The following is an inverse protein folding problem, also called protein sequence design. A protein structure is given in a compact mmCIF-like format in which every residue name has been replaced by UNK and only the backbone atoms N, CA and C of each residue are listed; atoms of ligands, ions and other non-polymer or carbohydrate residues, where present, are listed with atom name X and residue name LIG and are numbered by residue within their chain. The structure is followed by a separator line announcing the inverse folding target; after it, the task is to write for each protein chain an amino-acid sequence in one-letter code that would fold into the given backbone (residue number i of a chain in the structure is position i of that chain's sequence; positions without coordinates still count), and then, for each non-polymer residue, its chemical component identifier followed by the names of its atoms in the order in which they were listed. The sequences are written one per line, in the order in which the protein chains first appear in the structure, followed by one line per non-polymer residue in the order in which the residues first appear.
data_IF_141936338567
#
_entry.id   IF_141936338567
#
_cell.length_a   1.000
_cell.length_b   1.000
_cell.length_c   1.000
_cell.angle_alpha   90.00
_cell.angle_beta   90.00
_cell.angle_gamma   90.00
#
_symmetry.space_group_name_H-M   'P 1'
#
loop_
_entity.id
_entity.type
_entity.pdbx_description
1 polymer ?
#
# COMPACT_ATOMS: atom_id res chain seq x y z
N UNK A 1 68.87 14.02 38.50
CA UNK A 1 67.73 14.31 37.80
C UNK A 1 66.53 13.23 37.54
N UNK A 2 67.09 12.49 38.39
CA UNK A 2 66.79 11.02 37.42
C UNK A 2 65.67 9.69 38.14
N UNK A 3 65.72 10.00 39.27
CA UNK A 3 64.62 9.19 39.99
C UNK A 3 62.84 9.44 40.23
N UNK A 4 62.80 10.85 40.59
CA UNK A 4 61.40 11.31 40.27
C UNK A 4 60.49 11.73 38.96
N UNK A 5 61.18 11.68 38.01
CA UNK A 5 60.87 11.52 36.58
C UNK A 5 60.44 10.02 36.85
N UNK A 6 60.96 9.45 36.83
CA UNK A 6 61.00 7.91 36.73
C UNK A 6 59.60 7.37 37.13
N UNK A 7 59.28 7.82 38.47
CA UNK A 7 58.21 7.69 39.26
C UNK A 7 56.91 8.55 39.02
N UNK A 8 57.28 9.65 38.17
CA UNK A 8 56.30 10.27 37.65
C UNK A 8 55.53 9.27 36.01
N UNK A 9 56.51 8.93 35.65
CA UNK A 9 56.42 7.86 34.30
C UNK A 9 55.33 7.06 34.68
N UNK A 10 55.78 6.19 35.76
CA UNK A 10 55.25 4.64 36.20
C UNK A 10 53.93 5.18 36.75
N UNK A 11 53.61 6.28 37.38
CA UNK A 11 52.58 6.51 37.57
C UNK A 11 51.51 7.28 36.42
N UNK A 12 51.84 7.96 35.44
CA UNK A 12 51.30 8.11 34.24
C UNK A 12 51.09 6.72 33.91
N UNK A 13 51.75 6.15 33.18
CA UNK A 13 51.40 5.04 32.32
C UNK A 13 50.39 3.84 32.80
N UNK A 14 50.72 3.82 35.03
CA UNK A 14 49.70 2.95 35.30
C UNK A 14 48.06 3.49 35.01
N UNK A 15 47.94 5.26 34.85
CA UNK A 15 46.61 5.61 35.24
C UNK A 15 46.21 5.63 33.73
N UNK A 16 47.20 5.23 32.67
CA UNK A 16 46.88 5.09 30.85
C UNK A 16 45.89 3.86 31.32
N UNK A 17 46.80 3.10 31.92
CA UNK A 17 46.14 1.58 31.71
C UNK A 17 45.22 1.12 32.48
N UNK A 18 44.72 1.87 33.43
CA UNK A 18 43.66 2.13 34.28
C UNK A 18 43.08 2.72 33.38
N UNK A 19 42.48 3.25 32.86
CA UNK A 19 41.66 4.23 31.86
C UNK A 19 41.29 3.55 30.64
N UNK A 20 42.59 2.60 30.22
CA UNK A 20 42.10 1.28 29.23
C UNK A 20 41.59 0.24 29.72
N UNK A 21 41.81 0.15 31.19
CA UNK A 21 40.95 -0.92 31.47
C UNK A 21 39.12 -0.98 31.77
N UNK A 22 39.05 0.49 31.50
CA UNK A 22 38.22 0.77 32.46
C UNK A 22 37.28 1.09 30.95
N UNK A 23 37.61 0.40 29.57
CA UNK A 23 36.36 1.23 28.23
C UNK A 23 35.99 -0.38 27.55
N UNK A 24 36.49 -1.83 28.38
CA UNK A 24 35.84 -2.43 27.78
C UNK A 24 34.38 -2.80 28.49
N UNK A 25 33.26 -2.12 27.55
CA UNK A 25 32.16 -2.23 28.30
C UNK A 25 31.99 -3.92 27.89
N UNK A 26 31.77 -4.56 28.75
CA UNK A 26 31.27 -5.80 28.74
C UNK A 26 29.89 -5.71 27.79
N UNK A 27 30.05 -6.25 26.61
CA UNK A 27 28.91 -6.30 25.79
C UNK A 27 27.58 -7.21 26.53
N UNK A 28 26.30 -6.76 26.85
CA UNK A 28 25.84 -7.54 27.29
C UNK A 28 24.97 -8.67 26.29
N UNK A 29 25.07 -10.16 26.49
CA UNK A 29 24.80 -11.20 25.86
C UNK A 29 23.37 -10.25 24.80
N UNK A 30 23.61 -10.71 23.60
CA UNK A 30 22.47 -10.09 22.49
C UNK A 30 21.58 -10.84 22.85
N UNK A 31 19.92 -10.48 23.11
CA UNK A 31 18.62 -11.59 23.42
C UNK A 31 18.93 -12.13 21.68
N UNK A 32 17.64 -13.43 22.20
CA UNK A 32 17.33 -13.97 21.04
C UNK A 32 16.81 -13.36 20.15
N UNK A 33 15.92 -12.48 20.00
CA UNK A 33 15.61 -11.66 19.20
C UNK A 33 16.59 -10.60 18.44
N UNK A 34 17.25 -9.90 19.37
CA UNK A 34 18.36 -9.37 18.62
C UNK A 34 19.19 -9.83 17.69
N UNK A 35 19.48 -11.33 17.81
CA UNK A 35 20.15 -11.62 17.10
C UNK A 35 19.81 -12.59 15.68
N UNK A 36 18.46 -13.08 15.88
CA UNK A 36 17.24 -13.09 15.35
C UNK A 36 17.15 -11.70 14.11
N UNK A 37 16.92 -10.99 14.58
CA UNK A 37 16.65 -9.27 13.59
C UNK A 37 18.22 -9.15 12.88
N UNK A 38 18.94 -9.76 13.70
CA UNK A 38 20.73 -9.15 13.03
C UNK A 38 20.89 -10.09 11.82
N UNK A 39 20.34 -11.59 12.02
CA UNK A 39 20.45 -12.59 10.86
C UNK A 39 19.62 -11.99 9.57
N UNK A 40 18.40 -11.54 10.01
CA UNK A 40 17.25 -11.26 9.09
C UNK A 40 18.40 -10.05 7.98
N UNK A 41 18.74 -9.05 8.81
CA UNK A 41 19.38 -7.66 8.17
C UNK A 41 19.90 -8.17 7.19
N UNK A 42 21.07 -9.47 7.61
CA UNK A 42 22.15 -9.31 6.95
C UNK A 42 21.86 -10.00 5.60
N UNK A 43 20.46 -10.85 5.87
CA UNK A 43 19.86 -12.26 4.83
C UNK A 43 19.33 -10.77 3.58
N UNK A 44 18.50 -9.87 4.02
CA UNK A 44 18.05 -8.54 3.25
C UNK A 44 18.96 -7.84 2.44
N UNK A 45 19.73 -7.39 3.34
CA UNK A 45 21.28 -7.07 2.84
C UNK A 45 22.16 -7.80 1.47
N UNK A 46 22.37 -9.16 1.75
CA UNK A 46 22.82 -9.88 0.55
C UNK A 46 21.56 -9.72 -0.81
N UNK A 47 20.25 -10.18 -0.40
CA UNK A 47 19.57 -9.98 -1.35
C UNK A 47 19.05 -8.59 -2.09
N UNK A 48 19.92 -7.44 -1.56
CA UNK A 48 19.82 -5.88 -2.22
C UNK A 48 20.84 -6.22 -2.78
N UNK A 49 22.18 -6.68 -2.25
CA UNK A 49 23.05 -6.87 -3.01
C UNK A 49 23.48 -7.25 -4.19
N UNK A 50 22.90 -8.45 -4.14
CA UNK A 50 22.75 -9.61 -5.41
C UNK A 50 21.31 -9.54 -6.21
N UNK A 51 20.21 -8.24 -5.58
CA UNK A 51 19.08 -7.76 -6.64
C UNK A 51 18.24 -9.54 -6.06
N UNK A 52 18.51 -10.00 -5.48
CA UNK A 52 16.90 -11.39 -5.72
C UNK A 52 16.20 -10.91 -4.97
N UNK A 53 15.33 -10.28 -5.72
CA UNK A 53 13.70 -10.12 -5.83
C UNK A 53 13.13 -11.34 -5.15
N UNK A 54 13.40 -12.55 -5.38
CA UNK A 54 12.68 -14.07 -5.03
C UNK A 54 12.91 -13.95 -3.79
N UNK A 55 13.90 -13.50 -3.20
CA UNK A 55 14.69 -13.92 -1.62
C UNK A 55 13.97 -12.64 -0.49
N UNK A 56 13.83 -11.55 -1.47
CA UNK A 56 12.95 -10.44 -0.70
C UNK A 56 11.88 -10.55 -0.67
N UNK A 57 11.16 -11.08 -1.42
CA UNK A 57 9.71 -11.94 -1.60
C UNK A 57 9.47 -13.23 -0.44
N UNK A 58 10.32 -13.95 -0.23
CA UNK A 58 10.32 -14.93 0.64
C UNK A 58 10.17 -13.65 2.14
N UNK A 59 11.53 -12.83 2.26
CA UNK A 59 11.31 -12.26 3.60
C UNK A 59 10.52 -10.91 3.48
N UNK A 60 9.32 -10.79 2.39
CA UNK A 60 8.61 -9.87 2.74
C UNK A 60 7.27 -10.90 3.68
N UNK A 61 6.78 -11.88 3.72
CA UNK A 61 5.91 -12.75 4.17
C UNK A 61 6.23 -13.41 5.88
N UNK A 62 7.65 -13.63 5.94
CA UNK A 62 7.50 -13.94 7.56
C UNK A 62 8.56 -12.63 8.52
N UNK A 63 7.85 -13.31 9.51
CA UNK A 63 8.72 -12.36 10.56
C UNK A 63 8.30 -10.99 10.71
N UNK A 64 9.29 -10.19 11.35
CA UNK A 64 9.65 -8.35 10.72
C UNK A 64 9.39 -7.91 9.76
N UNK A 65 9.53 -8.54 8.52
CA UNK A 65 9.64 -8.45 7.05
C UNK A 65 10.82 -7.28 6.78
N UNK A 66 10.70 -5.97 6.41
CA UNK A 66 12.47 -5.19 5.95
C UNK A 66 12.52 -4.61 7.00
N UNK A 67 12.33 -4.84 8.53
CA UNK A 67 12.94 -4.64 9.84
C UNK A 67 13.00 -3.09 10.12
N UNK A 68 13.26 -2.20 9.34
CA UNK A 68 13.49 -0.87 9.74
C UNK A 68 13.54 -0.11 8.31
N UNK A 69 13.91 1.37 8.13
CA UNK A 69 14.27 2.08 7.01
C UNK A 69 15.23 2.32 6.51
N UNK A 70 15.95 1.81 7.12
CA UNK A 70 17.38 2.12 6.61
C UNK A 70 17.86 0.92 5.09
N UNK A 71 16.99 -0.78 5.73
CA UNK A 71 16.68 -1.63 4.68
C UNK A 71 15.85 -0.86 3.26
N UNK A 72 14.57 -0.37 4.14
CA UNK A 72 13.10 -0.10 3.21
C UNK A 72 13.75 0.98 2.44
N UNK A 73 14.50 1.88 2.36
CA UNK A 73 15.13 2.96 1.66
C UNK A 73 15.96 2.30 0.18
N UNK A 74 16.43 0.99 0.85
CA UNK A 74 17.57 0.13 -0.59
C UNK A 74 16.69 -0.70 -1.32
N UNK A 75 15.90 -1.23 -0.41
CA UNK A 75 14.69 -2.39 -0.60
C UNK A 75 13.36 -1.94 -1.53
N UNK A 76 12.78 -1.27 -1.09
CA UNK A 76 11.61 -0.03 -1.89
C UNK A 76 11.91 0.14 -3.03
N UNK A 77 13.10 0.96 -3.14
CA UNK A 77 13.65 1.18 -5.00
C UNK A 77 13.73 0.35 -5.89
N UNK A 78 14.71 -1.14 -4.94
CA UNK A 78 14.90 -2.28 -6.01
C UNK A 78 13.67 -2.97 -6.28
N UNK A 79 12.71 -3.35 -5.64
CA UNK A 79 11.57 -3.72 -5.65
C UNK A 79 10.37 -2.75 -6.50
N UNK A 80 10.67 -1.40 -6.93
CA UNK A 80 9.35 -0.58 -7.65
C UNK A 80 10.50 -0.44 -8.43
N UNK A 81 11.85 -0.95 -8.67
CA UNK A 81 12.59 -0.23 -10.33
C UNK A 81 13.12 1.02 -10.36
N UNK A 82 12.83 1.79 -9.25
CA UNK A 82 13.10 3.13 -9.20
C UNK A 82 15.18 3.43 -8.94
N UNK A 83 15.46 2.45 -9.28
CA UNK A 83 17.33 2.63 -9.19
C UNK A 83 18.04 2.78 -10.53
N UNK A 84 16.55 2.35 -11.79
CA UNK A 84 16.92 1.97 -12.88
C UNK A 84 16.88 3.50 -13.50
N UNK A 85 17.60 4.16 -14.83
CA UNK A 85 16.54 5.69 -14.92
C UNK A 85 15.20 4.93 -15.95
N UNK A 86 14.42 5.95 -16.28
CA UNK A 86 13.72 5.86 -16.87
C UNK A 86 13.18 6.01 -18.20
N UNK A 87 13.35 5.76 -19.81
CA UNK A 87 13.02 6.00 -20.94
C UNK A 87 12.29 7.29 -20.38
N UNK A 88 13.00 8.66 -20.82
CA UNK A 88 12.33 9.90 -20.45
C UNK A 88 10.73 10.06 -21.17
N UNK A 89 9.92 10.32 -20.26
CA UNK A 89 8.85 11.10 -20.68
C UNK A 89 9.17 12.20 -20.04
N UNK A 90 9.01 13.35 -21.01
CA UNK A 90 8.87 15.05 -20.60
C UNK A 90 7.68 15.10 -19.75
N UNK A 91 8.74 16.36 -18.74
CA UNK A 91 7.45 16.63 -18.05
C UNK A 91 6.75 17.53 -18.64
N UNK A 92 5.06 17.07 -19.18
CA UNK A 92 3.99 18.74 -19.46
C UNK A 92 3.85 19.23 -18.38
N UNK A 93 4.53 20.05 -18.19
CA UNK A 93 4.03 21.27 -17.10
C UNK A 93 3.57 22.18 -17.68
N UNK A 94 3.11 22.41 -19.11
CA UNK A 94 2.65 23.73 -19.13
C UNK A 94 1.01 23.46 -18.82
N UNK A 95 0.31 22.60 -19.12
CA UNK A 95 -0.48 22.99 -18.37
C UNK A 95 -1.26 22.15 -17.49
N UNK A 96 -2.00 23.07 -16.35
CA UNK A 96 -2.41 22.46 -14.69
C UNK A 96 -3.35 20.93 -15.24
N UNK A 97 -2.95 20.07 -14.27
CA UNK A 97 -3.51 19.06 -14.29
C UNK A 97 -4.90 19.16 -13.78
N UNK A 98 -6.06 18.26 -14.55
CA UNK A 98 -7.33 18.25 -13.89
C UNK A 98 -7.57 18.53 -12.72
N UNK A 99 -7.09 17.43 -11.73
CA UNK A 99 -6.74 17.40 -10.49
C UNK A 99 -6.11 18.13 -9.49
N UNK A 100 -5.05 18.64 -9.61
CA UNK A 100 -4.31 19.71 -9.09
C UNK A 100 -5.28 20.43 -7.98
N UNK A 101 -6.16 20.46 -7.68
CA UNK A 101 -7.01 21.63 -6.83
C UNK A 101 -7.55 20.28 -6.16
N UNK A 102 -8.08 19.05 -6.46
CA UNK A 102 -8.28 18.39 -5.13
C UNK A 102 -7.33 17.77 -4.38
N UNK A 103 -5.93 17.63 -5.16
CA UNK A 103 -4.75 17.35 -4.39
C UNK A 103 -4.08 18.48 -3.43
N UNK A 104 -4.51 19.67 -3.56
CA UNK A 104 -4.49 20.71 -2.98
C UNK A 104 -5.06 20.36 -1.56
N UNK A 105 -6.56 20.38 -2.02
CA UNK A 105 -7.41 20.01 -0.94
C UNK A 105 -7.19 18.61 0.61
N UNK A 106 -6.48 17.59 -0.15
CA UNK A 106 -6.22 16.27 0.71
C UNK A 106 -4.61 16.34 1.37
N UNK A 107 -4.12 17.49 0.73
CA UNK A 107 -2.64 17.39 0.85
C UNK A 107 -2.96 18.56 2.61
N UNK A 108 -3.69 19.13 2.43
CA UNK A 108 -3.98 19.87 4.22
C UNK A 108 -4.32 19.05 5.08
N UNK A 109 -5.33 18.21 5.02
CA UNK A 109 -5.20 17.04 5.86
C UNK A 109 -4.35 15.61 6.10
N UNK A 110 -3.24 15.86 5.47
CA UNK A 110 -1.85 15.15 5.59
C UNK A 110 -1.30 15.45 6.88
N UNK A 111 -0.25 14.48 7.19
CA UNK A 111 0.67 14.84 8.42
C UNK A 111 -0.11 15.25 9.65
N UNK A 112 -1.03 14.99 10.07
CA UNK A 112 -1.74 15.22 11.12
C UNK A 112 -1.26 14.92 12.15
N UNK A 113 -0.34 14.03 12.34
CA UNK A 113 0.19 12.92 13.51
C UNK A 113 1.50 13.59 13.91
N UNK A 114 1.89 15.12 13.15
CA UNK A 114 3.21 15.80 13.30
C UNK A 114 3.24 17.14 14.17
N UNK A 115 4.20 17.18 15.29
CA UNK A 115 3.83 18.13 16.35
C UNK A 115 3.22 19.16 15.65
N UNK A 116 2.28 20.52 16.37
CA UNK A 116 2.27 21.63 15.58
C UNK A 116 2.17 22.62 17.36
N UNK A 117 2.68 22.51 17.91
CA UNK A 117 3.04 23.04 19.28
C UNK A 117 4.08 24.39 18.87
N UNK A 118 4.79 24.62 18.06
CA UNK A 118 5.74 25.75 18.11
C UNK A 118 5.94 26.48 15.80
N UNK A 119 5.51 27.70 15.80
CA UNK A 119 5.83 27.85 14.52
C UNK A 119 7.11 27.06 13.23
N UNK A 120 8.34 26.60 14.23
CA UNK A 120 9.09 26.29 13.55
C UNK A 120 8.51 24.64 13.11
N UNK A 121 7.35 23.89 13.95
CA UNK A 121 6.92 22.39 13.44
C UNK A 121 5.76 23.02 12.70
N UNK A 122 5.01 23.82 12.56
CA UNK A 122 4.39 24.32 11.68
C UNK A 122 4.74 24.70 10.25
N UNK A 123 5.60 25.43 10.33
CA UNK A 123 6.63 25.72 9.03
C UNK A 123 7.16 24.14 8.66
N UNK A 124 7.60 23.29 9.34
CA UNK A 124 8.30 22.33 9.38
C UNK A 124 7.22 20.58 7.98
N UNK A 125 5.88 20.82 8.82
CA UNK A 125 4.56 20.10 8.56
C UNK A 125 3.96 21.18 7.18
N UNK A 126 4.06 21.84 6.76
CA UNK A 126 3.34 22.88 5.66
C UNK A 126 4.27 23.08 4.93
N UNK A 127 5.56 22.84 4.78
CA UNK A 127 7.19 22.14 4.08
C UNK A 127 6.73 20.57 3.15
N UNK A 128 6.77 19.89 4.38
CA UNK A 128 6.27 18.38 4.01
C UNK A 128 4.88 18.29 3.08
N UNK A 129 4.01 19.29 3.15
CA UNK A 129 2.68 19.05 2.61
C UNK A 129 3.10 19.95 1.26
N UNK A 130 3.73 20.82 1.14
CA UNK A 130 4.19 21.05 -0.13
C UNK A 130 5.05 20.15 -1.12
N UNK A 131 6.03 19.04 -0.06
CA UNK A 131 6.60 18.13 -0.75
C UNK A 131 5.65 16.79 -1.40
N UNK A 132 4.78 16.76 -0.71
CA UNK A 132 3.73 15.77 -1.21
C UNK A 132 3.05 16.09 -2.31
N UNK A 133 2.97 17.91 -2.21
CA UNK A 133 1.96 18.13 -3.71
C UNK A 133 2.71 17.97 -4.75
N UNK A 134 4.20 18.58 -4.81
CA UNK A 134 4.62 18.07 -5.98
C UNK A 134 5.21 16.84 -6.44
N UNK A 135 5.21 15.49 -4.96
CA UNK A 135 5.42 14.54 -4.97
C UNK A 135 3.83 13.97 -6.26
N UNK A 136 3.28 14.10 -5.98
CA UNK A 136 1.56 13.73 -6.50
C UNK A 136 1.69 14.40 -7.95
N UNK A 137 1.28 15.51 -7.80
CA UNK A 137 1.68 16.43 -9.05
C UNK A 137 2.23 15.86 -10.18
N UNK A 138 3.73 15.53 -9.91
CA UNK A 138 4.78 15.49 -11.04
C UNK A 138 4.72 13.97 -11.16
N UNK A 139 3.76 12.96 -10.57
CA UNK A 139 3.02 11.92 -11.62
C UNK A 139 2.12 12.23 -12.10
N UNK A 140 1.03 12.94 -11.95
CA UNK A 140 -0.20 13.60 -12.78
C UNK A 140 0.89 14.52 -14.01
N UNK A 141 1.70 14.78 -13.95
CA UNK A 141 2.12 15.85 -15.42
C UNK A 141 3.03 14.70 -16.48
N UNK A 142 3.72 13.88 -15.23
CA UNK A 142 4.15 12.61 -16.59
C UNK A 142 3.29 11.43 -17.46
N UNK A 143 1.78 11.44 -16.80
CA UNK A 143 0.90 10.40 -17.24
C UNK A 143 -0.54 11.50 -16.92
N UNK A 144 -0.48 12.26 -18.08
CA UNK A 144 -2.43 13.11 -17.43
C UNK A 144 -3.23 12.38 -17.80
N UNK A 145 -3.06 11.01 -18.13
CA UNK A 145 -4.59 10.05 -18.11
C UNK A 145 -4.74 9.55 -17.27
N UNK A 146 -3.71 9.52 -16.19
CA UNK A 146 -4.30 9.33 -15.03
C UNK A 146 -5.56 10.22 -13.99
N UNK A 147 -6.31 9.68 -13.50
CA UNK A 147 -7.40 10.27 -12.77
C UNK A 147 -6.87 10.39 -11.29
N UNK A 148 -6.87 11.62 -10.35
CA UNK A 148 -6.27 11.17 -8.90
C UNK A 148 -7.81 10.89 -7.68
N UNK A 149 -7.27 9.72 -7.30
CA UNK A 149 -8.67 9.61 -6.37
C UNK A 149 -7.82 10.08 -4.90
N UNK A 150 -8.90 10.28 -4.05
CA UNK A 150 -8.28 10.60 -2.84
C UNK A 150 -8.07 9.15 -2.05
N UNK A 151 -7.18 9.88 -1.62
CA UNK A 151 -6.51 8.45 -0.50
C UNK A 151 -5.19 7.96 -1.40
N UNK A 152 -4.42 8.36 -2.45
CA UNK A 152 -3.26 8.11 -2.79
C UNK A 152 -2.58 8.92 -2.23
N UNK A 153 -2.70 10.41 -1.32
CA UNK A 153 -1.49 11.52 -1.18
C UNK A 153 -1.17 10.20 0.13
N UNK A 154 -2.18 8.57 0.57
CA UNK A 154 -1.79 8.50 2.06
C UNK A 154 -0.64 7.96 1.75
N UNK A 155 -0.59 7.10 0.27
CA UNK A 155 0.40 6.13 -0.06
C UNK A 155 1.73 7.30 -0.31
N UNK A 156 1.68 8.50 -0.93
CA UNK A 156 2.72 8.91 -1.05
C UNK A 156 3.44 9.75 0.24
N UNK A 157 2.30 9.66 1.34
CA UNK A 157 2.85 10.24 2.50
C UNK A 157 3.64 9.30 3.05
N UNK A 158 3.25 7.61 2.98
CA UNK A 158 4.07 6.40 3.42
C UNK A 158 5.42 6.27 2.60
N UNK A 159 5.79 6.65 1.22
CA UNK A 159 6.74 6.55 0.57
C UNK A 159 7.34 7.61 1.54
N UNK A 160 7.13 9.08 1.30
CA UNK A 160 7.50 10.45 1.89
C UNK A 160 8.39 9.88 3.32
N UNK A 161 7.59 9.26 4.13
CA UNK A 161 8.34 9.20 5.63
C UNK A 161 9.82 7.96 5.15
N UNK A 162 9.31 6.93 4.78
CA UNK A 162 10.24 6.27 4.40
C UNK A 162 11.68 6.52 3.89
N UNK A 163 11.34 7.44 2.29
CA UNK A 163 12.40 7.26 1.21
C UNK A 163 12.91 8.73 1.02
N UNK A 164 12.49 9.49 1.76
CA UNK A 164 12.23 11.39 1.42
C UNK A 164 11.56 12.02 -0.11
N UNK A 165 11.39 13.00 -0.27
CA UNK A 165 11.12 13.68 -1.77
C UNK A 165 11.47 12.45 -2.76
N UNK A 166 12.68 12.49 -3.09
CA UNK A 166 13.22 12.69 -4.74
C UNK A 166 12.97 11.16 -5.07
N UNK A 167 13.21 10.09 -3.95
CA UNK A 167 13.27 8.85 -4.25
C UNK A 167 11.07 8.49 -4.15
N UNK A 168 10.66 9.04 -3.34
CA UNK A 168 9.14 9.01 -3.20
C UNK A 168 8.00 8.94 -4.85
N UNK A 169 8.73 10.67 -5.13
CA UNK A 169 8.42 10.87 -6.39
C UNK A 169 8.23 9.41 -7.52
N UNK A 170 9.30 9.38 -7.45
CA UNK A 170 9.90 7.83 -8.91
C UNK A 170 9.13 6.19 -7.82
N UNK A 171 8.96 6.28 -6.52
CA UNK A 171 8.18 5.13 -6.36
C UNK A 171 7.03 5.73 -6.12
N UNK A 172 6.11 6.73 -6.31
CA UNK A 172 4.75 7.32 -6.57
C UNK A 172 4.38 6.51 -7.77
N UNK A 173 5.40 7.10 -9.13
CA UNK A 173 5.04 6.97 -10.37
C UNK A 173 5.13 5.47 -10.76
N UNK A 174 5.73 4.40 -9.98
CA UNK A 174 5.66 3.34 -9.83
C UNK A 174 4.41 2.36 -9.48
N UNK A 175 4.66 3.15 -8.20
CA UNK A 175 3.31 2.20 -7.80
C UNK A 175 1.72 2.94 -8.38
N UNK A 176 1.64 3.95 -8.77
CA UNK A 176 0.82 4.71 -9.79
C UNK A 176 0.29 3.54 -11.08
N UNK A 177 1.49 3.24 -11.60
CA UNK A 177 1.74 3.10 -12.97
C UNK A 177 1.19 0.90 -12.80
N UNK A 178 1.93 0.58 -11.96
CA UNK A 178 2.07 -1.10 -11.98
C UNK A 178 1.05 -1.41 -10.56
N UNK A 179 0.23 -0.72 -9.61
CA UNK A 179 -0.25 -1.23 -8.32
C UNK A 179 -1.37 -0.76 -8.30
N UNK A 180 -1.84 0.94 -8.56
CA UNK A 180 -2.88 1.52 -8.26
C UNK A 180 -3.59 2.06 -9.54
N UNK A 181 -3.00 1.84 -10.40
CA UNK A 181 -3.78 1.62 -11.80
C UNK A 181 -4.78 1.96 -12.06
N UNK A 182 -5.33 1.34 -11.76
CA UNK A 182 -6.97 0.87 -11.92
C UNK A 182 -7.92 1.47 -10.60
N UNK A 183 -7.38 1.86 -9.78
CA UNK A 183 -7.40 3.25 -8.80
C UNK A 183 -8.00 4.33 -9.49
N UNK A 184 -6.69 4.94 -10.35
CA UNK A 184 -6.48 6.07 -11.05
C UNK A 184 -7.13 5.87 -12.70
N UNK A 185 -8.07 5.49 -12.55
CA UNK A 185 -8.98 5.24 -13.76
C UNK A 185 -9.85 6.26 -13.85
N UNK A 186 -10.87 7.27 -14.44
CA UNK A 186 -12.09 7.60 -14.76
C UNK A 186 -13.08 7.00 -13.96
N UNK A 187 -13.31 5.97 -13.12
CA UNK A 187 -14.26 5.46 -11.34
C UNK A 187 -13.31 4.29 -11.19
N UNK A 188 -14.02 4.34 -9.75
CA UNK A 188 -13.40 2.83 -9.13
C UNK A 188 -14.18 1.67 -9.72
N UNK A 189 -14.95 1.80 -10.29
CA UNK A 189 -15.29 0.16 -11.39
C UNK A 189 -14.77 -0.69 -10.81
N UNK A 190 -13.68 -0.89 -11.69
CA UNK A 190 -12.17 -1.78 -11.68
C UNK A 190 -12.02 -2.30 -10.73
N UNK A 191 -11.81 -1.38 -8.97
CA UNK A 191 -11.67 -2.08 -8.22
C UNK A 191 -12.37 -2.70 -7.41
N UNK A 192 -13.95 -2.08 -7.50
CA UNK A 192 -14.93 -2.75 -6.85
C UNK A 192 -14.86 -4.54 -7.80
N UNK A 193 -14.80 -4.54 -8.80
CA UNK A 193 -14.63 -5.21 -9.68
C UNK A 193 -13.94 -6.33 -8.88
N UNK A 194 -12.63 -5.87 -8.26
CA UNK A 194 -11.65 -6.58 -7.88
C UNK A 194 -11.96 -7.45 -6.35
N UNK A 195 -12.60 -6.30 -5.32
CA UNK A 195 -13.21 -6.46 -4.50
C UNK A 195 -14.11 -7.10 -4.40
N UNK A 196 -15.07 -7.80 -5.41
CA UNK A 196 -15.74 -8.72 -5.61
C UNK A 196 -15.11 -10.31 -5.19
N UNK A 197 -14.17 -10.32 -5.69
CA UNK A 197 -13.66 -11.71 -6.11
C UNK A 197 -13.18 -11.49 -4.67
N UNK A 198 -13.07 -11.40 -3.64
CA UNK A 198 -13.17 -11.20 -1.52
C UNK A 198 -14.40 -12.23 -1.86
N UNK A 199 -15.73 -12.17 -1.97
CA UNK A 199 -16.50 -12.98 -2.06
C UNK A 199 -15.85 -14.73 -2.51
N UNK A 200 -15.36 -14.53 -3.30
CA UNK A 200 -15.03 -16.45 -3.71
C UNK A 200 -13.68 -16.28 -2.65
N UNK A 201 -13.19 -16.13 -2.25
CA UNK A 201 -12.09 -16.11 -0.90
C UNK A 201 -12.52 -16.75 0.48
N UNK A 202 -13.88 -15.70 0.34
CA UNK A 202 -14.75 -15.85 1.84
C UNK A 202 -15.28 -17.29 1.78
N UNK A 203 -16.10 -17.50 0.38
CA UNK A 203 -16.67 -18.82 -0.08
C UNK A 203 -16.16 -19.83 0.09
N UNK A 204 -14.74 -19.84 -0.02
CA UNK A 204 -13.61 -20.88 -0.30
C UNK A 204 -13.33 -21.54 1.44
N UNK A 205 -12.92 -20.13 1.90
CA UNK A 205 -11.75 -20.20 2.96
C UNK A 205 -12.67 -19.94 4.10
N UNK A 206 -13.87 -19.00 4.41
CA UNK A 206 -14.66 -19.19 5.66
C UNK A 206 -16.34 -19.15 5.24
N UNK A 207 -16.90 -20.14 4.47
CA UNK A 207 -18.16 -20.12 4.24
C UNK A 207 -19.12 -19.58 5.26
N UNK A 208 -18.73 -19.71 6.44
CA UNK A 208 -19.70 -19.04 7.52
C UNK A 208 -19.72 -17.78 7.94
N UNK A 209 -18.67 -17.03 7.18
CA UNK A 209 -18.23 -15.06 7.07
C UNK A 209 -18.90 -15.33 6.21
N UNK A 210 -18.79 -15.69 4.75
CA UNK A 210 -19.95 -15.13 3.17
C UNK A 210 -21.05 -15.15 3.59
N UNK A 211 -21.41 -16.62 4.08
CA UNK A 211 -23.04 -16.86 4.85
C UNK A 211 -23.54 -15.63 5.73
N UNK A 212 -23.05 -15.27 6.59
CA UNK A 212 -23.49 -14.42 7.27
C UNK A 212 -23.41 -12.96 6.75
N UNK A 213 -22.48 -12.75 5.99
CA UNK A 213 -22.30 -11.51 5.05
C UNK A 213 -23.46 -10.88 3.73
N UNK A 214 -24.05 -12.53 3.43
CA UNK A 214 -25.23 -12.52 2.65
C UNK A 214 -26.79 -12.13 3.44
N UNK A 215 -26.66 -13.04 4.53
CA UNK A 215 -27.61 -12.85 5.29
C UNK A 215 -28.03 -11.20 5.72
N UNK A 216 -26.84 -10.69 6.28
CA UNK A 216 -26.67 -9.07 6.22
C UNK A 216 -27.43 -8.30 5.05
N UNK A 217 -27.03 -9.38 4.15
CA UNK A 217 -27.56 -8.46 2.47
C UNK A 217 -25.84 -7.44 2.53
N UNK A 218 -24.66 -7.61 3.11
CA UNK A 218 -23.80 -6.87 2.46
C UNK A 218 -22.54 -7.23 1.92
N UNK A 219 -22.85 -5.86 1.36
CA UNK A 219 -21.97 -6.29 -0.27
C UNK A 219 -20.23 -6.18 0.58
N UNK A 220 -19.52 -6.81 -0.49
CA UNK A 220 -18.08 -7.25 -0.28
C UNK A 220 -17.07 -5.50 -0.76
N UNK A 221 -17.78 -4.35 -0.58
CA UNK A 221 -16.83 -3.53 -0.77
C UNK A 221 -16.43 -2.66 0.52
N UNK A 222 -16.66 -2.81 2.13
CA UNK A 222 -16.24 -2.36 2.88
C UNK A 222 -15.41 -1.96 3.31
N UNK A 223 -13.94 -2.73 2.48
CA UNK A 223 -12.49 -2.72 2.69
C UNK A 223 -11.94 -2.05 1.81
N UNK A 224 -12.72 -0.75 1.04
CA UNK A 224 -12.38 -0.04 -0.58
C UNK A 224 -10.86 0.38 0.06
N UNK A 225 -11.11 1.36 1.46
CA UNK A 225 -10.36 1.87 1.77
C UNK A 225 -8.86 1.13 2.07
N UNK A 226 -9.14 0.08 2.66
CA UNK A 226 -7.80 -0.50 3.09
C UNK A 226 -7.07 -1.10 1.65
N UNK A 227 -7.83 -0.96 0.58
CA UNK A 227 -7.21 -1.48 -0.97
C UNK A 227 -6.81 -0.43 -1.48
N UNK A 228 -7.18 1.10 -1.58
CA UNK A 228 -6.56 1.56 -2.25
C UNK A 228 -5.50 2.65 -1.29
N UNK A 229 -5.76 2.45 -0.24
CA UNK A 229 -4.96 3.08 0.95
C UNK A 229 -3.41 1.73 1.21
N UNK A 230 -3.34 0.92 1.03
CA UNK A 230 -2.91 -0.09 2.12
C UNK A 230 -2.83 0.29 3.01
N UNK A 231 -4.22 -0.18 3.65
CA UNK A 231 -4.48 0.30 5.12
C UNK A 231 -3.31 1.36 5.54
N UNK A 232 -2.62 2.55 5.15
CA UNK A 232 -2.41 3.49 5.64
C UNK A 232 -2.96 4.55 5.87
N UNK A 233 -4.04 4.52 5.80
CA UNK A 233 -5.07 5.53 6.09
C UNK A 233 -5.99 4.92 7.18
N UNK A 234 -6.27 3.84 7.37
CA UNK A 234 -7.01 3.14 8.66
C UNK A 234 -6.00 2.53 9.88
N UNK A 235 -4.89 2.27 9.87
CA UNK A 235 -3.61 2.28 10.62
C UNK A 235 -2.92 3.28 10.78
N UNK A 236 -2.97 3.76 12.39
CA UNK A 236 -2.31 4.64 12.81
C UNK A 236 -0.69 4.46 12.99
N UNK A 237 -0.31 2.74 13.31
CA UNK A 237 1.10 2.80 13.84
C UNK A 237 1.66 1.85 12.19
N UNK A 238 2.85 3.07 11.88
CA UNK A 238 3.42 3.56 10.64
C UNK A 238 4.13 2.33 10.95
N UNK A 239 4.64 0.97 11.41
CA UNK A 239 5.56 0.26 11.63
C UNK A 239 4.64 -0.91 10.78
N UNK A 240 3.54 -0.57 11.34
CA UNK A 240 2.06 -2.22 10.86
C UNK A 240 2.11 -1.60 9.13
N UNK A 241 2.48 -0.38 9.32
CA UNK A 241 1.99 0.10 7.83
C UNK A 241 3.13 -0.21 6.67
N UNK A 242 4.25 0.13 7.00
CA UNK A 242 5.49 -0.46 6.71
C UNK A 242 5.44 -1.69 6.51
N UNK A 243 5.21 -2.61 7.53
CA UNK A 243 5.19 -3.77 7.13
C UNK A 243 4.36 -4.24 5.91
N UNK A 244 2.96 -4.01 6.23
CA UNK A 244 2.08 -4.46 4.86
C UNK A 244 2.59 -3.70 3.51
N UNK A 245 3.52 -2.80 3.36
CA UNK A 245 4.10 -2.36 2.34
C UNK A 245 5.68 -3.24 2.09
N UNK A 246 5.69 -3.60 3.49
CA UNK A 246 7.19 -4.19 2.50
C UNK A 246 6.38 -5.60 1.95
N UNK A 247 5.58 -6.22 2.33
CA UNK A 247 4.74 -7.37 2.09
C UNK A 247 4.05 -6.99 0.42
N UNK A 248 3.22 -6.18 0.55
CA UNK A 248 2.44 -6.27 -1.31
C UNK A 248 3.01 -5.73 -1.96
N UNK A 249 4.29 -5.24 -1.94
CA UNK A 249 5.28 -4.26 -2.74
C UNK A 249 6.08 -5.84 -3.78
N UNK A 250 5.60 -6.87 -3.17
CA UNK A 250 6.67 -8.22 -3.45
C UNK A 250 5.58 -9.09 -4.08
N UNK A 251 4.32 -8.22 -4.46
CA UNK A 251 3.37 -9.53 -5.01
C UNK A 251 2.41 -8.75 -6.09
N UNK A 252 1.43 -9.36 -6.57
CA UNK A 252 0.25 -8.84 -7.78
C UNK A 252 -0.97 -8.22 -6.77
N UNK A 253 -0.73 -7.02 -7.50
CA UNK A 253 -1.68 -5.60 -6.80
C UNK A 253 -3.05 -6.50 -6.49
N UNK A 254 -3.12 -7.23 -6.66
CA UNK A 254 -4.87 -8.16 -6.04
C UNK A 254 -3.93 -8.74 -4.64
N UNK A 255 -3.12 -9.12 -4.30
CA UNK A 255 -2.70 -9.77 -2.94
C UNK A 255 -3.58 -8.22 -1.54
N UNK A 256 -3.74 -7.43 -1.98
CA UNK A 256 -4.22 -6.12 -0.86
C UNK A 256 -5.87 -6.92 -0.55
N UNK A 257 -6.41 -7.59 -1.43
CA UNK A 257 -8.01 -7.75 -1.80
C UNK A 257 -7.27 -9.46 -0.86
N UNK A 258 -6.90 -10.26 -1.01
CA UNK A 258 -5.99 -11.58 0.19
C UNK A 258 -5.76 -10.46 1.27
N UNK A 259 -5.31 -9.97 1.72
CA UNK A 259 -4.82 -9.29 2.76
C UNK A 259 -6.20 -8.52 3.90
N UNK A 260 -6.99 -8.04 2.50
CA UNK A 260 -8.29 -7.90 3.38
C UNK A 260 -9.24 -8.80 3.40
N UNK A 261 -9.13 -10.07 3.04
CA UNK A 261 -10.52 -11.13 3.20
C UNK A 261 -9.75 -11.70 4.58
N UNK A 262 -8.42 -11.88 4.72
CA UNK A 262 -7.46 -12.23 5.79
C UNK A 262 -7.98 -11.85 6.99
N UNK A 263 -8.01 -10.35 6.97
CA UNK A 263 -8.65 -9.64 8.49
C UNK A 263 -10.24 -9.87 8.32
N UNK A 264 -10.92 -10.22 7.59
CA UNK A 264 -11.87 -10.21 7.93
C UNK A 264 -12.77 -11.69 8.72
N UNK A 265 -11.65 -12.89 7.76
CA UNK A 265 -11.36 -13.81 8.48
C UNK A 265 -11.22 -14.22 10.09
N UNK A 266 -9.81 -13.05 10.28
CA UNK A 266 -9.27 -13.12 11.65
C UNK A 266 -10.55 -12.59 12.56
N UNK A 267 -11.45 -11.85 12.12
CA UNK A 267 -12.56 -11.22 13.28
C UNK A 267 -13.66 -11.97 13.15
N UNK A 268 -13.97 -12.98 12.56
CA UNK A 268 -15.23 -13.65 12.42
C UNK A 268 -15.84 -13.92 13.64
N UNK A 269 -15.21 -14.43 15.01
CA UNK A 269 -15.68 -14.37 16.13
C UNK A 269 -16.59 -12.88 16.51
N UNK A 270 -15.93 -11.80 16.59
CA UNK A 270 -16.58 -10.44 16.64
C UNK A 270 -17.43 -10.18 15.87
N UNK A 271 -17.46 -10.98 14.31
CA UNK A 271 -18.56 -10.02 13.24
C UNK A 271 -20.21 -11.31 13.83
N UNK A 272 -19.60 -12.22 14.74
CA UNK A 272 -21.12 -13.02 14.33
C UNK A 272 -22.16 -12.14 15.62
N UNK A 273 -20.96 -11.85 16.33
CA UNK A 273 -21.53 -11.21 17.63
C UNK A 273 -22.64 -10.08 17.47
N UNK A 274 -22.31 -9.35 16.04
CA UNK A 274 -22.73 -8.13 15.75
C UNK A 274 -24.07 -8.43 14.89
N UNK A 275 -24.83 -7.55 15.68
CA UNK A 275 -26.50 -7.83 15.04
C UNK A 275 -26.14 -8.09 13.41
N UNK A 276 -27.10 -8.47 12.65
CA UNK A 276 -27.22 -9.05 11.48
C UNK A 276 -27.91 -8.09 10.83
N UNK A 277 -27.15 -7.14 10.43
CA UNK A 277 -28.17 -5.91 10.16
C UNK A 277 -26.67 -5.31 8.96
N UNK A 278 -27.65 -5.08 7.57
CA UNK A 278 -26.71 -4.19 7.18
C UNK A 278 -26.06 -3.31 7.44
N UNK A 279 -26.47 -2.24 8.19
CA UNK A 279 -25.80 -1.43 8.63
C UNK A 279 -24.61 -1.45 9.47
N UNK A 280 -24.87 -2.33 10.67
CA UNK A 280 -24.31 -2.82 11.61
C UNK A 280 -23.23 -3.10 11.57
N UNK A 281 -23.36 -4.10 10.32
CA UNK A 281 -22.04 -5.21 9.75
C UNK A 281 -21.32 -4.33 9.21
N UNK A 282 -21.67 -3.63 8.24
CA UNK A 282 -20.83 -2.69 7.88
C UNK A 282 -20.49 -1.76 8.29
N UNK A 283 -20.47 -1.10 9.92
CA UNK A 283 -19.65 -0.31 10.61
C UNK A 283 -18.64 -0.97 11.25
N UNK A 284 -19.07 -2.47 11.58
CA UNK A 284 -17.76 -3.20 12.22
C UNK A 284 -16.78 -3.18 10.98
N UNK A 285 -17.13 -3.63 9.88
CA UNK A 285 -16.12 -4.20 8.04
C UNK A 285 -15.44 -2.95 8.08
N UNK A 286 -16.16 -1.67 8.00
CA UNK A 286 -15.10 -0.55 7.59
C UNK A 286 -14.05 -0.46 8.73
N UNK A 287 -14.14 -0.82 9.79
CA UNK A 287 -12.73 -0.04 10.46
C UNK A 287 -11.91 -1.18 10.79
N UNK A 288 -10.75 -0.83 10.26
CA UNK A 288 -9.57 -1.48 10.60
C UNK A 288 -9.30 -2.02 12.15
N UNK A 289 -9.13 -3.20 12.32
CA UNK A 289 -8.65 -3.70 13.69
C UNK A 289 -7.43 -3.00 14.11
N UNK A 290 -7.32 -2.48 15.73
CA UNK A 290 -6.39 -1.49 16.10
C UNK A 290 -5.66 -2.97 16.85
N UNK A 291 -5.62 -3.80 16.93
CA UNK A 291 -4.92 -5.22 17.95
C UNK A 291 -4.57 -6.19 17.48
N UNK A 292 -4.60 -6.01 15.69
CA UNK A 292 -4.93 -6.97 14.70
C UNK A 292 -2.96 -7.50 14.28
N UNK A 293 -2.83 -8.80 14.66
CA UNK A 293 -1.50 -9.62 14.59
C UNK A 293 -1.22 -9.04 12.62
N UNK A 294 -0.38 -8.50 12.69
CA UNK A 294 0.17 -8.62 11.06
C UNK A 294 0.57 -9.66 10.52
N UNK A 295 1.23 -10.57 11.15
CA UNK A 295 2.54 -11.60 11.21
C UNK A 295 1.44 -12.06 10.55
N UNK A 296 0.11 -12.49 10.98
CA UNK A 296 -0.88 -14.00 10.91
C UNK A 296 -1.36 -13.53 10.07
N UNK A 297 -2.21 -12.01 9.48
CA UNK A 297 -2.80 -12.07 8.65
C UNK A 297 -2.08 -11.73 7.30
N UNK A 298 -0.87 -11.31 7.29
CA UNK A 298 -0.15 -11.48 5.98
C UNK A 298 0.36 -13.19 5.74
N UNK A 299 0.51 -14.26 6.46
CA UNK A 299 0.60 -15.60 6.52
C UNK A 299 -0.59 -15.97 5.95
N UNK A 300 -1.85 -15.78 6.43
CA UNK A 300 -2.86 -16.33 5.64
C UNK A 300 -3.10 -15.70 4.57
N UNK A 301 -2.91 -13.90 4.16
CA UNK A 301 -3.19 -13.76 3.04
C UNK A 301 -2.41 -14.21 1.46
N UNK A 302 -1.24 -14.39 2.28
CA UNK A 302 0.05 -15.50 1.21
C UNK A 302 -0.47 -16.70 1.05
N UNK A 303 -0.70 -17.69 2.22
CA UNK A 303 -1.21 -18.87 1.84
C UNK A 303 -2.38 -18.74 0.53
N UNK A 304 -4.02 -18.00 1.36
CA UNK A 304 -5.18 -18.01 -0.03
C UNK A 304 -3.97 -17.78 -1.33
N UNK A 305 -3.41 -16.77 -1.53
CA UNK A 305 -2.95 -16.51 -3.09
C UNK A 305 -1.70 -17.56 -3.49
N UNK A 306 -1.46 -18.59 -2.62
CA UNK A 306 -0.52 -19.70 -2.95
C UNK A 306 -1.44 -20.63 -3.66
N UNK A 307 -3.02 -20.75 -2.79
CA UNK A 307 -3.92 -22.10 -2.90
C UNK A 307 -4.43 -21.36 -4.19
N UNK A 308 -5.13 -20.05 -4.61
CA UNK A 308 -5.78 -19.25 -5.06
C UNK A 308 -5.01 -18.21 -5.87
N UNK A 309 -3.78 -18.63 -6.89
CA UNK A 309 -3.40 -17.48 -7.36
C UNK A 309 -4.12 -16.39 -8.39
N UNK A 310 -4.17 -15.23 -8.42
CA UNK A 310 -5.15 -14.15 -9.27
C UNK A 310 -5.91 -15.00 -10.30
N UNK A 311 -5.37 -15.35 -11.27
CA UNK A 311 -6.07 -16.16 -12.65
C UNK A 311 -7.01 -17.28 -12.27
N UNK A 312 -6.17 -18.28 -11.61
CA UNK A 312 -7.12 -19.42 -10.05
C UNK A 312 -8.72 -18.67 -9.85
N UNK A 313 -8.29 -17.39 -9.33
CA UNK A 313 -9.32 -16.95 -8.52
C UNK A 313 -10.41 -16.30 -9.20
N UNK A 314 -9.76 -15.84 -10.18
CA UNK A 314 -11.09 -14.83 -11.34
C UNK A 314 -11.76 -16.24 -11.84
N UNK A 315 -10.86 -16.97 -12.33
CA UNK A 315 -11.69 -18.46 -12.63
C UNK A 315 -12.83 -18.98 -11.82
N UNK A 316 -12.24 -19.65 -10.53
CA UNK A 316 -13.57 -19.75 -9.77
C UNK A 316 -14.61 -18.81 -9.20
N UNK A 317 -14.10 -17.65 -9.35
CA UNK A 317 -15.07 -16.60 -9.44
C UNK A 317 -16.13 -16.58 -10.68
N UNK A 318 -15.94 -16.97 -12.03
CA UNK A 318 -16.28 -16.72 -13.18
C UNK A 318 -16.46 -15.25 -13.26
N UNK A 319 -15.39 -14.57 -12.87
CA UNK A 319 -15.29 -12.92 -12.73
C UNK A 319 -14.25 -12.65 -13.52
N UNK A 320 -13.61 -12.46 -14.38
CA UNK A 320 -12.66 -11.89 -15.12
C UNK A 320 -12.57 -10.87 -15.08
N UNK A 321 -11.62 -10.28 -14.36
CA UNK A 321 -10.93 -8.52 -14.44
C UNK A 321 -10.91 -8.02 -15.85
N UNK A 322 -10.63 -6.92 -16.19
CA UNK A 322 -10.59 -5.74 -17.54
C UNK A 322 -8.99 -6.55 -17.72
N UNK A 323 -8.84 -6.71 -18.98
CA UNK A 323 -7.66 -7.92 -19.78
C UNK A 323 -6.30 -6.32 -19.10
N UNK A 324 -6.68 -4.31 -19.42
CA UNK A 324 -5.76 -3.93 -19.18
C UNK A 324 -5.61 -3.70 -17.55
N UNK A 325 -6.36 -4.55 -16.94
CA UNK A 325 -6.10 -4.05 -15.25
C UNK A 325 -5.06 -4.77 -14.77
N UNK A 326 -4.23 -3.89 -13.93
CA UNK A 326 -2.92 -3.80 -13.16
C UNK A 326 -2.68 -5.12 -12.85
N UNK A 327 -4.11 -6.08 -12.31
CA UNK A 327 -4.00 -7.17 -11.38
C UNK A 327 -3.21 -8.11 -12.95
N UNK A 328 -3.89 -7.69 -14.28
CA UNK A 328 -4.09 -8.75 -14.74
C UNK A 328 -2.78 -8.61 -16.28
N UNK A 329 -1.85 -7.29 -16.17
CA UNK A 329 -0.98 -7.11 -16.52
C UNK A 329 0.42 -7.30 -16.11
N UNK A 330 0.40 -7.34 -14.44
CA UNK A 330 1.65 -7.28 -14.00
C UNK A 330 2.58 -8.33 -14.26
N UNK A 331 2.46 -9.81 -15.08
CA UNK A 331 3.49 -10.51 -15.43
C UNK A 331 3.48 -10.27 -16.86
N UNK A 332 2.58 -9.65 -17.56
CA UNK A 332 3.08 -9.91 -19.06
C UNK A 332 3.76 -8.82 -19.55
N UNK A 333 4.76 -9.73 -20.19
CA UNK A 333 6.00 -8.66 -21.07
C UNK A 333 5.53 -7.40 -21.74
N UNK A 334 6.81 -5.80 -21.32
CA UNK A 334 6.43 -4.68 -21.56
C UNK A 334 5.43 -3.91 -20.47
N UNK A 335 4.62 -4.85 -20.05
CA UNK A 335 3.75 -4.14 -18.94
C UNK A 335 3.46 -4.56 -17.36
N UNK A 336 4.62 -5.98 -17.12
CA UNK A 336 5.05 -6.49 -16.00
C UNK A 336 6.37 -5.07 -15.32
N UNK A 337 6.49 -4.92 -14.30
CA UNK A 337 7.65 -4.40 -13.57
C UNK A 337 8.70 -5.46 -13.50
N UNK A 338 8.60 -6.58 -13.62
CA UNK A 338 9.57 -7.10 -13.85
C UNK A 338 9.35 -8.32 -15.29
N UNK A 339 10.36 -7.95 -16.37
CA UNK A 339 10.25 -8.83 -17.68
C UNK A 339 10.61 -10.20 -16.98
N UNK A 340 10.40 -10.96 -17.28
CA UNK A 340 10.47 -12.48 -16.56
C UNK A 340 11.51 -13.49 -17.14
N UNK A 341 12.32 -12.86 -17.87
CA UNK A 341 13.31 -13.97 -18.66
C UNK A 341 14.82 -13.53 -18.67
N UNK A 342 15.03 -12.02 -18.23
CA UNK A 342 16.83 -12.05 -18.61
C UNK A 342 17.67 -11.29 -16.87
N UNK A 343 18.54 -12.16 -16.63
CA UNK A 343 19.42 -11.36 -15.44
C UNK A 343 20.09 -10.17 -15.30
N UNK A 344 19.66 -9.53 -16.95
CA UNK A 344 20.04 -8.33 -17.42
C UNK A 344 19.38 -6.88 -17.11
N UNK A 345 17.90 -7.79 -16.99
CA UNK A 345 16.71 -7.20 -16.63
C UNK A 345 16.76 -5.73 -15.11
N UNK A 346 17.53 -5.60 -14.78
CA UNK A 346 18.22 -5.08 -13.35
C UNK A 346 18.37 -3.81 -13.69
N UNK A 347 18.88 -3.79 -15.31
CA UNK A 347 19.31 -2.73 -16.24
C UNK A 347 18.79 -1.88 -16.55
N UNK A 348 17.80 -2.62 -17.23
CA UNK A 348 16.97 -2.05 -18.46
C UNK A 348 16.37 -1.28 -17.83
N UNK A 349 16.11 0.52 -18.32
CA UNK A 349 14.97 1.21 -18.11
C UNK A 349 13.65 0.71 -18.01
N UNK A 350 12.78 1.31 -17.07
CA UNK A 350 11.48 0.79 -17.00
C UNK A 350 10.68 2.07 -17.78
N UNK A 351 10.19 1.17 -19.15
CA UNK A 351 9.16 1.91 -20.24
C UNK A 351 7.56 1.91 -19.89
N UNK A 352 7.40 3.60 -19.25
CA UNK A 352 6.32 3.52 -19.38
C UNK A 352 4.89 3.41 -20.47
N UNK A 353 5.88 3.81 -21.57
CA UNK A 353 4.92 3.89 -22.81
C UNK A 353 3.86 2.90 -22.70
N UNK A 354 4.35 1.68 -22.41
CA UNK A 354 2.94 0.51 -23.08
C UNK A 354 1.67 0.54 -21.87
N UNK A 355 2.19 1.20 -20.73
CA UNK A 355 1.11 1.11 -19.67
C UNK A 355 0.26 2.19 -20.06
N UNK A 356 1.09 3.63 -20.59
CA UNK A 356 0.14 4.41 -20.79
C UNK A 356 -0.48 4.42 -21.86
N UNK A 357 -0.51 3.72 -23.08
CA UNK A 357 -1.13 3.44 -24.21
C UNK A 357 -2.69 2.63 -23.14
N UNK A 358 -2.08 2.16 -22.47
CA UNK A 358 -3.53 1.04 -22.04
C UNK A 358 -4.26 1.91 -21.33
N UNK A 359 -3.51 3.40 -20.49
CA UNK A 359 -4.69 4.35 -20.32
C UNK A 359 -5.98 4.91 -21.11
N UNK A 360 -5.76 4.82 -22.29
CA UNK A 360 -6.49 5.34 -23.69
C UNK A 360 -6.90 4.16 -24.37
N UNK A 361 -6.90 2.86 -24.01
CA UNK A 361 -7.26 1.83 -24.75
C UNK A 361 -8.75 1.87 -24.15
N UNK A 362 -9.85 1.31 -24.91
CA UNK A 362 -11.04 0.59 -24.29
C UNK A 362 -10.62 -0.60 -23.31
N UNK A 363 -11.63 -0.50 -22.61
CA UNK A 363 -11.73 -1.62 -21.56
C UNK A 363 -11.92 -2.94 -22.22
N UNK A 364 -11.47 -4.04 -21.98
CA UNK A 364 -11.70 -5.44 -22.75
C UNK A 364 -11.90 -6.76 -21.54
N UNK A 365 -13.03 -6.97 -21.44
CA UNK A 365 -13.35 -8.26 -20.75
C UNK A 365 -12.97 -9.77 -21.78
N UNK A 366 -12.40 -10.92 -21.11
CA UNK A 366 -11.74 -11.59 -21.52
C UNK A 366 -13.05 -13.06 -21.99
N UNK A 367 -14.26 -12.41 -21.02
CA UNK A 367 -15.48 -13.14 -21.91
C UNK A 367 -16.52 -12.01 -22.22
N UNK A 368 -17.53 -12.54 -22.93
CA UNK A 368 -18.31 -11.35 -23.00
C UNK A 368 -19.52 -11.31 -22.07
N UNK A 369 -18.93 -11.15 -20.84
CA UNK A 369 -19.07 -11.55 -19.35
C UNK A 369 -19.31 -9.62 -18.94
N UNK A 370 -20.69 -9.44 -18.53
CA UNK A 370 -21.25 -7.89 -18.05
C UNK A 370 -19.81 -7.87 -16.52
N UNK A 371 -19.95 -6.74 -15.74
CA UNK A 371 -19.32 -6.26 -14.45
C UNK A 371 -20.08 -7.40 -13.83
N UNK A 372 -18.96 -7.91 -12.48
CA UNK A 372 -18.98 -8.61 -11.48
C UNK A 372 -20.14 -7.57 -10.86
N UNK A 373 -20.00 -6.55 -10.28
CA UNK A 373 -21.12 -5.73 -10.53
C UNK A 373 -22.29 -6.15 -10.84
N UNK A 374 -22.35 -6.13 -12.05
CA UNK A 374 -24.04 -6.85 -12.38
C UNK A 374 -24.64 -8.08 -11.51
N UNK A 375 -23.68 -8.56 -11.00
CA UNK A 375 -24.71 -10.29 -10.23
C UNK A 375 -25.21 -9.63 -9.22
N UNK A 376 -25.09 -8.20 -8.58
CA UNK A 376 -25.68 -7.33 -7.06
C UNK A 376 -26.58 -6.91 -7.95
N UNK A 377 -27.69 -6.85 -7.27
CA UNK A 377 -29.25 -6.35 -7.77
C UNK A 377 -28.81 -4.89 -7.77
N UNK A 378 -29.39 -4.14 -8.96
CA UNK A 378 -28.94 -2.66 -9.13
C UNK A 378 -29.55 -1.96 -8.07
N UNK A 379 -30.74 -1.94 -7.32
CA UNK A 379 -31.18 -1.19 -5.97
C UNK A 379 -30.47 -1.69 -5.47
N UNK A 380 -29.27 -2.21 -4.46
CA UNK A 380 -28.47 -2.19 -3.67
C UNK A 380 -27.27 -1.89 -4.24
N UNK A 381 -26.74 -1.76 -5.40
CA UNK A 381 -25.39 -0.93 -5.86
C UNK A 381 -25.79 0.19 -5.85
N UNK A 382 -27.41 0.72 -6.18
CA UNK A 382 -27.42 2.50 -6.14
C UNK A 382 -27.95 2.57 -4.83
N UNK A 383 -28.01 1.87 -3.66
CA UNK A 383 -28.36 2.28 -2.40
C UNK A 383 -26.83 2.24 -1.59
N UNK A 384 -25.99 1.17 -2.17
CA UNK A 384 -24.72 1.70 -1.51
C UNK A 384 -24.17 3.04 -2.15
N UNK A 385 -24.28 3.49 -3.42
CA UNK A 385 -23.72 4.63 -4.09
C UNK A 385 -24.96 5.55 -3.29
N UNK A 386 -25.81 5.61 -3.28
CA UNK A 386 -26.63 6.64 -2.55
C UNK A 386 -26.04 6.79 -1.17
N UNK A 387 -25.95 5.64 0.14
CA UNK A 387 -25.52 5.28 1.17
C UNK A 387 -23.98 5.99 1.28
N UNK A 388 -23.29 5.77 0.25
CA UNK A 388 -22.07 6.28 0.48
C UNK A 388 -21.93 8.14 0.20
N UNK A 389 -22.63 8.15 -0.78
CA UNK A 389 -23.27 9.80 -1.46
C UNK A 389 -23.96 10.26 0.17
N UNK A 390 -24.96 9.74 0.89
CA UNK A 390 -25.14 10.62 2.19
C UNK A 390 -24.58 10.34 3.43
N UNK A 391 -23.69 9.00 3.43
CA UNK A 391 -22.89 9.12 4.41
C UNK A 391 -21.55 10.47 4.51
N UNK A 392 -21.53 10.72 3.00
CA UNK A 392 -20.50 11.68 2.50
C UNK A 392 -21.22 12.99 2.67
N UNK A 393 -22.41 13.19 2.75
CA UNK A 393 -23.61 14.61 3.19
C UNK A 393 -23.08 14.86 4.61
N UNK A 394 -23.61 14.10 5.33
CA UNK A 394 -23.37 14.27 6.71
C UNK A 394 -22.09 13.82 7.15
N UNK A 395 -21.33 15.20 7.48
CA UNK A 395 -19.67 15.27 8.06
C UNK A 395 -19.40 15.20 9.82
N UNK A 396 -18.84 14.70 9.76
CA UNK A 396 -18.41 14.91 11.42
C UNK A 396 -19.19 14.38 12.71
N UNK A 397 -18.99 12.99 12.83
CA UNK A 397 -19.28 12.97 14.63
C UNK A 397 -19.02 11.59 14.65
N UNK A 398 -19.56 10.52 13.80
CA UNK A 398 -19.73 9.01 14.14
C UNK A 398 -19.55 7.85 12.78
N UNK A 399 -18.68 7.17 12.61
CA UNK A 399 -18.12 5.95 11.64
C UNK A 399 -17.41 6.61 10.66
N UNK A 400 -16.35 5.70 10.00
CA UNK A 400 -15.46 5.37 8.86
C UNK A 400 -14.76 6.48 8.08
N UNK A 401 -13.78 7.08 8.05
CA UNK A 401 -12.52 8.20 7.51
C UNK A 401 -13.05 7.43 6.20
N UNK A 402 -12.75 5.92 5.53
CA UNK A 402 -12.93 5.68 4.66
C UNK A 402 -14.43 6.47 3.47
N UNK A 403 -15.57 6.66 4.32
CA UNK A 403 -16.31 8.01 3.56
C UNK A 403 -15.87 8.99 3.25
N UNK A 404 -14.83 9.50 4.10
CA UNK A 404 -14.56 10.86 3.69
C UNK A 404 -13.32 10.73 2.85
N UNK A 405 -12.98 10.05 2.57
CA UNK A 405 -11.84 9.61 2.02
C UNK A 405 -12.56 9.85 0.37
N UNK A 406 -13.66 9.22 -0.07
CA UNK A 406 -13.99 9.30 -1.31
C UNK A 406 -15.05 10.54 -1.47
N UNK A 407 -14.79 11.72 -0.93
CA UNK A 407 -15.54 12.78 -0.68
C UNK A 407 -15.39 13.92 -1.75
N UNK A 408 -13.98 14.39 -2.41
CA UNK A 408 -13.99 15.47 -3.33
C UNK A 408 -13.24 14.97 -4.65
N UNK A 409 -13.02 14.38 -4.76
CA UNK A 409 -12.99 13.60 -6.04
C UNK A 409 -14.18 13.68 -7.00
N UNK A 410 -14.02 14.65 -8.14
CA UNK A 410 -14.98 14.93 -9.52
C UNK A 410 -15.48 13.30 -9.69
N UNK A 411 -14.52 12.36 -10.12
CA UNK A 411 -14.32 11.59 -10.23
C UNK A 411 -15.08 10.17 -9.85
N UNK A 412 -15.23 10.05 -8.45
CA UNK A 412 -15.86 9.27 -7.78
C UNK A 412 -17.54 10.18 -7.87
N UNK A 413 -17.52 11.28 -7.46
CA UNK A 413 -18.91 12.08 -7.61
C UNK A 413 -19.72 11.45 -9.01
N UNK A 414 -18.72 12.12 -9.86
CA UNK A 414 -19.63 11.01 -11.36
C UNK A 414 -19.74 10.03 -12.03
N UNK A 415 -18.91 9.08 -10.93
CA UNK A 415 -19.45 7.95 -10.72
C UNK A 415 -20.44 7.62 -10.15
N UNK A 416 -20.44 7.98 -9.05
CA UNK A 416 -22.00 7.72 -8.15
C UNK A 416 -23.15 8.35 -8.46
N UNK A 417 -23.18 9.53 -9.18
CA UNK A 417 -24.41 10.23 -9.83
C UNK A 417 -24.69 9.48 -11.06
N UNK A 418 -23.45 9.04 -11.83
CA UNK A 418 -24.07 8.13 -13.07
C UNK A 418 -24.49 6.63 -13.14
N UNK A 419 -25.94 6.72 -13.07
CA UNK A 419 -26.79 5.48 -13.30
C UNK A 419 -26.75 4.76 -14.01
N UNK A 420 -26.40 5.23 -15.31
CA UNK A 420 -26.62 4.21 -16.66
C UNK A 420 -25.20 4.16 -17.57
N UNK A 421 -24.80 2.68 -17.40
CA UNK A 421 -23.75 2.24 -18.67
C UNK A 421 -24.49 0.67 -18.64
N UNK A 422 -24.82 0.93 -20.05
CA UNK A 422 -25.65 -0.69 -20.63
C UNK A 422 -24.38 -1.65 -20.41
#
# INVERSE_FOLDING_TARGET
MTRARQLQKTRSAAALAAKATTTLRQRRPKTKDSLAKEKRIRQLDEAIVTGDIEKLRKLSVTGAGFVNHAIRRRAWPLLLRTHVPRKHLGLDSATEHKDEEQVRLDIVRSFTHLPMETKSQQAAKKQKQEELFHVIVDVLHRHPKLSYYQGFHDVCTCLMIVLGKEAATMAAESMAMFFFRDCMLNNLEPVLDQLSLMTTLLKTEAPEVQEFLDRSETLPFFPLSWVITWCSHDLQDFEKIARIYDFLLCFNPLMSIYLAAAVVISRREELFEVECDNAMVHTFLTKFPKNVDIELIISHAHQMYMTYPPEKLQNLAQNWLDENSCVNTFNKPKTSLYDNVDEKAFSTPVDFEPIDELLGSPRVKRTNGTSALSNYPKNALDLYRKNMLTMVAVSAASIGTAALLLLNSPVFREWLNNATFH
#
